data_IF_974714276901
#
_entry.id   IF_974714276901
#
_cell.length_a   1.000
_cell.length_b   1.000
_cell.length_c   1.000
_cell.angle_alpha   90.00
_cell.angle_beta   90.00
_cell.angle_gamma   90.00
#
_symmetry.space_group_name_H-M   'P 1'
#
loop_
_entity.id
_entity.type
_entity.pdbx_description
1 polymer ?
#
# COMPACT_ATOMS: atom_id res chain seq x y z
N UNK A 1 -0.30 22.15 -16.03
CA UNK A 1 0.87 20.98 -16.39
C UNK A 1 1.01 19.97 -17.51
N UNK A 2 1.61 19.79 -18.34
CA UNK A 2 0.92 18.46 -18.92
C UNK A 2 1.80 17.38 -18.13
N UNK A 3 1.07 16.04 -17.89
CA UNK A 3 2.13 15.03 -16.72
C UNK A 3 2.29 14.20 -17.75
N UNK A 4 2.16 14.00 -19.01
CA UNK A 4 2.52 13.09 -19.88
C UNK A 4 3.95 14.10 -20.65
N UNK A 5 4.45 14.90 -20.98
CA UNK A 5 4.93 16.25 -21.66
C UNK A 5 6.42 16.03 -20.27
N UNK A 6 5.94 15.81 -19.47
CA UNK A 6 6.93 15.82 -17.69
C UNK A 6 7.40 14.61 -17.60
N UNK A 7 6.77 13.53 -17.85
CA UNK A 7 6.67 11.85 -18.10
C UNK A 7 8.18 11.78 -19.42
N UNK A 8 7.54 12.32 -20.64
CA UNK A 8 8.52 11.99 -21.76
C UNK A 8 10.23 12.96 -21.10
N UNK A 9 9.78 13.86 -20.66
CA UNK A 9 11.10 14.65 -20.42
C UNK A 9 12.33 13.57 -19.45
N UNK A 10 11.50 13.25 -18.24
CA UNK A 10 11.83 12.67 -17.20
C UNK A 10 12.77 11.68 -17.77
N UNK A 11 12.08 10.74 -18.34
CA UNK A 11 12.11 9.45 -19.38
C UNK A 11 13.79 9.64 -20.26
N UNK A 12 13.87 10.83 -20.79
CA UNK A 12 14.65 11.13 -21.94
C UNK A 12 15.81 11.64 -21.26
N UNK A 13 15.90 11.99 -19.85
CA UNK A 13 17.03 12.67 -18.99
C UNK A 13 17.64 11.69 -18.42
N UNK A 14 16.87 10.45 -17.54
CA UNK A 14 17.26 8.97 -17.67
C UNK A 14 18.20 8.45 -18.32
N UNK A 15 17.28 8.66 -19.41
CA UNK A 15 17.92 7.14 -20.54
C UNK A 15 19.88 8.03 -21.01
N UNK A 16 19.87 9.25 -21.42
CA UNK A 16 21.14 10.29 -21.42
C UNK A 16 21.93 9.98 -20.21
N UNK A 17 21.37 9.94 -19.07
CA UNK A 17 22.53 10.01 -17.43
C UNK A 17 22.87 8.32 -17.85
N UNK A 18 22.04 7.31 -17.89
CA UNK A 18 22.39 5.67 -18.09
C UNK A 18 23.20 5.66 -19.18
N UNK A 19 22.86 5.99 -20.56
CA UNK A 19 23.87 5.28 -21.82
C UNK A 19 25.15 6.04 -21.50
N UNK A 20 25.27 7.19 -20.84
CA UNK A 20 26.41 8.14 -20.55
C UNK A 20 27.73 7.43 -19.96
N UNK A 21 27.51 6.16 -19.15
CA UNK A 21 27.84 5.19 -18.39
C UNK A 21 28.33 4.29 -18.54
N UNK A 22 28.13 3.56 -20.36
CA UNK A 22 27.99 2.35 -21.07
C UNK A 22 28.49 3.09 -22.22
N UNK A 23 29.95 2.04 -22.24
CA UNK A 23 30.87 2.03 -23.51
C UNK A 23 30.77 1.02 -23.98
N UNK A 24 29.99 0.64 -24.98
CA UNK A 24 30.26 -1.03 -25.90
C UNK A 24 31.13 -0.97 -27.05
N UNK A 25 31.75 -1.20 -26.89
CA UNK A 25 33.08 -1.32 -28.52
C UNK A 25 32.81 -2.78 -29.05
N UNK A 26 32.24 -3.72 -29.07
CA UNK A 26 31.79 -4.64 -29.99
C UNK A 26 30.69 -4.07 -30.48
N UNK A 27 30.17 -4.20 -31.94
CA UNK A 27 29.31 -3.61 -33.00
C UNK A 27 28.15 -4.67 -32.39
N UNK A 28 28.23 -5.60 -32.14
CA UNK A 28 26.87 -6.36 -32.06
C UNK A 28 26.59 -6.32 -30.47
N UNK A 29 27.42 -5.86 -29.67
CA UNK A 29 26.68 -5.67 -28.05
C UNK A 29 26.16 -4.27 -27.95
N UNK A 30 26.46 -3.31 -28.95
CA UNK A 30 26.43 -2.21 -29.13
C UNK A 30 24.76 -2.22 -29.68
N UNK A 31 24.24 -3.01 -30.47
CA UNK A 31 23.15 -3.08 -30.88
C UNK A 31 22.03 -3.51 -29.87
N UNK A 32 22.59 -4.38 -29.02
CA UNK A 32 21.86 -5.11 -27.97
C UNK A 32 21.17 -4.47 -27.47
N UNK A 33 22.56 -3.79 -27.40
CA UNK A 33 22.23 -2.65 -25.78
C UNK A 33 21.44 -1.15 -26.36
N UNK A 34 21.16 -0.64 -27.49
CA UNK A 34 20.33 0.31 -27.78
C UNK A 34 19.36 -0.02 -28.23
N UNK A 35 18.90 -1.24 -28.51
CA UNK A 35 17.64 -2.01 -29.03
C UNK A 35 17.04 -2.18 -27.81
N UNK A 36 17.80 -2.35 -26.25
CA UNK A 36 17.38 -3.21 -25.01
C UNK A 36 16.76 -1.09 -24.49
N UNK A 37 17.20 0.09 -24.95
CA UNK A 37 17.03 1.63 -24.33
C UNK A 37 16.01 1.83 -25.00
N UNK A 38 15.94 1.28 -26.09
CA UNK A 38 14.70 1.80 -27.52
C UNK A 38 13.77 0.92 -27.30
N UNK A 39 13.47 0.04 -26.00
CA UNK A 39 12.46 -1.02 -26.41
C UNK A 39 11.99 -0.26 -24.87
N UNK A 40 12.05 0.37 -24.15
CA UNK A 40 11.96 0.72 -22.70
C UNK A 40 12.31 0.18 -21.86
N UNK A 41 12.88 -0.83 -22.10
CA UNK A 41 12.50 -1.63 -20.45
C UNK A 41 13.14 -1.40 -19.50
N UNK A 42 13.85 -0.42 -19.26
CA UNK A 42 14.02 0.23 -18.28
C UNK A 42 13.26 1.34 -17.34
N UNK A 43 12.02 1.62 -18.27
CA UNK A 43 11.27 2.75 -17.81
C UNK A 43 9.79 2.01 -17.88
N UNK A 44 9.00 0.65 -17.36
CA UNK A 44 8.10 0.41 -17.80
C UNK A 44 7.00 1.10 -17.60
N UNK A 45 6.15 0.92 -18.63
CA UNK A 45 4.44 1.76 -18.64
C UNK A 45 4.22 1.95 -16.99
N UNK A 46 3.58 3.53 -16.55
CA UNK A 46 3.12 3.66 -15.75
C UNK A 46 2.52 2.63 -15.33
N UNK A 47 2.32 1.98 -13.58
CA UNK A 47 1.50 0.98 -13.38
C UNK A 47 0.03 2.34 -12.80
N UNK A 48 -0.82 1.35 -13.51
CA UNK A 48 -2.20 1.80 -13.15
C UNK A 48 -2.80 1.02 -12.34
N UNK A 49 -3.02 0.95 -11.24
CA UNK A 49 -3.21 0.10 -10.26
C UNK A 49 -4.98 0.65 -9.48
N UNK A 50 -5.85 -0.40 -9.73
CA UNK A 50 -7.29 -0.05 -8.78
C UNK A 50 -6.98 -0.22 -7.39
N UNK A 51 -6.86 0.32 -6.76
CA UNK A 51 -6.84 0.30 -5.06
C UNK A 51 -8.54 0.48 -4.84
N UNK A 52 -8.90 -0.98 -4.46
CA UNK A 52 -10.36 -1.04 -4.42
C UNK A 52 -10.19 -0.70 -2.40
N UNK A 53 -11.10 -0.16 -1.92
CA UNK A 53 -11.10 0.30 -0.50
C UNK A 53 -11.29 -0.96 0.28
N UNK A 54 -11.03 -1.78 1.28
CA UNK A 54 -11.44 -3.29 2.05
C UNK A 54 -12.96 -3.14 2.48
N UNK A 55 -13.42 -4.28 2.17
CA UNK A 55 -14.74 -4.23 2.82
C UNK A 55 -14.81 -3.89 4.30
N UNK A 56 -16.14 -3.30 4.71
CA UNK A 56 -15.80 -2.64 6.12
C UNK A 56 -16.66 -3.81 6.93
N UNK A 57 -15.60 -3.81 8.38
CA UNK A 57 -16.47 -4.65 9.19
C UNK A 57 -17.11 -4.12 10.44
N UNK A 58 -16.95 -4.60 11.48
CA UNK A 58 -17.84 -3.54 12.54
C UNK A 58 -16.86 -2.66 12.95
N UNK A 59 -17.75 -1.59 13.73
CA UNK A 59 -17.10 -0.50 14.84
C UNK A 59 -16.39 -1.15 16.48
N UNK A 60 -15.34 -0.95 16.83
CA UNK A 60 -14.86 -1.13 18.30
C UNK A 60 -15.65 -1.20 19.17
N UNK A 61 -16.79 -0.12 19.48
CA UNK A 61 -17.82 -0.05 20.06
C UNK A 61 -18.99 -0.99 19.89
N UNK A 62 -19.05 -1.96 19.12
CA UNK A 62 -19.93 -3.47 18.62
C UNK A 62 -19.66 -3.90 19.16
N UNK A 63 -18.30 -4.59 19.22
CA UNK A 63 -17.41 -5.53 19.59
C UNK A 63 -17.62 -5.48 21.13
N UNK A 64 -17.09 -3.94 21.82
CA UNK A 64 -16.88 -3.89 22.96
C UNK A 64 -18.25 -4.08 23.61
N UNK A 65 -19.87 -3.75 22.69
CA UNK A 65 -21.13 -4.34 23.41
C UNK A 65 -21.39 -5.30 23.46
N UNK A 66 -20.96 -6.22 22.35
CA UNK A 66 -20.64 -7.86 21.99
C UNK A 66 -19.85 -8.69 23.37
N UNK A 67 -19.32 -7.85 23.91
CA UNK A 67 -18.20 -8.37 25.13
C UNK A 67 -17.05 -9.06 24.63
N UNK A 68 -16.44 -8.85 23.22
CA UNK A 68 -15.51 -9.46 22.34
C UNK A 68 -14.48 -8.69 22.61
N UNK A 69 -14.48 -7.28 23.18
CA UNK A 69 -13.35 -6.13 23.39
C UNK A 69 -13.89 -5.84 24.43
N UNK A 70 -12.54 -5.74 25.56
CA UNK A 70 -13.04 -4.88 26.99
C UNK A 70 -13.43 -3.27 26.52
N UNK A 71 -14.04 -3.26 27.75
CA UNK A 71 -14.73 -1.81 27.69
C UNK A 71 -13.95 -0.75 27.50
N UNK A 72 -12.86 -0.37 27.62
CA UNK A 72 -11.63 -0.23 27.64
C UNK A 72 -11.31 0.84 26.21
N UNK A 73 -11.94 -0.56 25.74
CA UNK A 73 -11.50 -0.32 23.89
C UNK A 73 -12.08 0.86 23.52
N UNK A 74 -13.51 1.12 23.67
CA UNK A 74 -14.50 2.24 23.23
C UNK A 74 -13.54 3.58 23.35
N UNK A 75 -12.69 3.46 24.45
CA UNK A 75 -12.38 4.85 24.83
C UNK A 75 -11.24 5.19 24.18
N UNK A 76 -10.23 4.13 23.49
CA UNK A 76 -8.91 4.17 23.55
C UNK A 76 -8.62 4.26 21.71
N UNK A 77 -9.49 3.53 21.12
CA UNK A 77 -9.61 3.17 19.77
C UNK A 77 -10.46 3.64 18.44
N UNK A 78 -10.35 5.38 18.84
CA UNK A 78 -10.74 6.31 18.44
C UNK A 78 -10.09 7.06 17.43
N UNK A 79 -10.75 7.62 16.43
CA UNK A 79 -9.84 8.53 15.28
C UNK A 79 -10.47 10.10 15.85
N UNK A 80 -9.38 10.46 16.21
CA UNK A 80 -9.34 11.95 16.75
C UNK A 80 -8.90 13.35 15.31
N UNK A 81 -9.78 14.25 15.41
CA UNK A 81 -9.48 15.22 14.17
C UNK A 81 -8.10 16.37 15.01
N UNK A 82 -8.14 15.85 16.20
CA UNK A 82 -7.48 17.00 17.30
C UNK A 82 -7.35 16.14 18.39
N UNK A 83 -5.81 16.50 19.18
CA UNK A 83 -5.83 15.75 20.63
C UNK A 83 -7.14 15.73 21.60
N UNK A 84 -7.30 16.89 21.62
CA UNK A 84 -8.64 17.97 22.58
C UNK A 84 -10.14 16.68 22.36
N UNK A 85 -10.35 16.39 20.72
CA UNK A 85 -11.81 15.65 21.06
C UNK A 85 -11.54 14.30 21.47
N UNK A 86 -12.73 13.92 21.74
CA UNK A 86 -12.80 12.59 22.24
C UNK A 86 -13.19 11.49 20.81
N UNK A 87 -13.20 12.09 19.67
CA UNK A 87 -13.06 11.42 18.61
C UNK A 87 -14.20 10.74 18.07
N UNK A 88 -14.07 9.86 16.64
CA UNK A 88 -15.10 8.85 16.68
C UNK A 88 -14.86 7.63 16.76
N UNK A 89 -15.40 6.39 17.09
CA UNK A 89 -15.38 4.82 16.80
C UNK A 89 -14.47 4.72 15.49
N UNK A 90 -13.55 3.76 15.82
CA UNK A 90 -12.82 3.42 14.83
C UNK A 90 -13.86 1.57 14.14
N UNK A 91 -14.27 2.51 12.65
CA UNK A 91 -14.46 1.47 12.09
C UNK A 91 -13.55 0.51 10.93
N UNK A 92 -13.51 -0.86 11.49
CA UNK A 92 -12.28 -1.66 11.21
C UNK A 92 -12.76 -2.15 9.73
N UNK A 93 -11.77 -2.51 9.14
CA UNK A 93 -11.88 -3.35 7.87
C UNK A 93 -12.05 -4.92 7.94
N UNK A 94 -13.28 -5.50 7.35
CA UNK A 94 -13.97 -7.38 7.82
C UNK A 94 -12.50 -7.70 8.20
N UNK A 95 -10.82 -8.00 7.77
CA UNK A 95 -10.42 -9.13 7.94
C UNK A 95 -9.07 -8.83 9.49
N UNK A 96 -9.33 -7.28 9.91
CA UNK A 96 -9.40 -7.21 11.05
C UNK A 96 -10.47 -7.37 12.25
N UNK A 97 -11.53 -7.30 12.05
CA UNK A 97 -12.66 -7.84 12.54
C UNK A 97 -12.84 -9.17 12.93
N UNK A 98 -13.00 -9.65 12.19
CA UNK A 98 -12.81 -11.48 11.62
C UNK A 98 -11.42 -11.80 12.71
N UNK A 99 -9.93 -11.15 12.73
CA UNK A 99 -9.25 -11.80 13.95
C UNK A 99 -9.53 -11.19 14.58
N UNK A 100 -9.78 -10.29 15.15
CA UNK A 100 -10.06 -9.93 16.75
C UNK A 100 -11.17 -11.07 17.18
N UNK A 101 -12.40 -10.83 16.12
CA UNK A 101 -13.18 -12.57 16.34
C UNK A 101 -12.62 -13.54 16.75
N UNK A 102 -12.01 -14.47 16.12
CA UNK A 102 -11.07 -15.16 15.97
C UNK A 102 -10.03 -15.46 16.99
N UNK A 103 -9.32 -14.34 17.75
CA UNK A 103 -8.31 -14.45 18.73
C UNK A 103 -9.22 -14.29 20.32
N UNK A 104 -10.60 -14.07 20.31
CA UNK A 104 -11.24 -13.90 21.29
C UNK A 104 -11.77 -15.48 21.44
N UNK A 105 -11.50 -16.83 20.65
CA UNK A 105 -11.79 -17.95 21.12
C UNK A 105 -10.72 -18.49 21.53
N UNK A 106 -9.30 -17.95 22.26
CA UNK A 106 -8.67 -17.91 22.79
C UNK A 106 -7.76 -18.96 21.91
N UNK A 107 -7.96 -19.40 20.31
CA UNK A 107 -7.12 -20.31 19.84
C UNK A 107 -6.22 -19.66 19.17
N UNK A 108 -4.77 -19.89 18.74
CA UNK A 108 -4.08 -19.50 17.66
C UNK A 108 -4.59 -19.23 16.23
N UNK A 109 -4.17 -18.17 16.07
CA UNK A 109 -4.63 -17.83 14.36
C UNK A 109 -3.41 -17.26 13.71
N UNK A 110 -3.35 -17.19 12.22
CA UNK A 110 -2.60 -16.96 11.02
C UNK A 110 -3.07 -15.51 10.62
N UNK A 111 -3.17 -14.13 10.35
CA UNK A 111 -3.62 -13.22 9.79
C UNK A 111 -3.17 -12.54 8.37
N UNK A 112 -3.46 -13.76 7.05
CA UNK A 112 -2.50 -12.95 6.28
C UNK A 112 -2.84 -11.91 5.07
N UNK A 113 -2.59 -10.78 5.30
CA UNK A 113 -3.11 -9.87 4.52
C UNK A 113 -1.70 -8.55 3.84
N UNK A 114 -1.99 -7.94 3.09
CA UNK A 114 -1.25 -6.89 2.59
C UNK A 114 -0.05 -5.98 3.28
N UNK A 115 0.99 -5.79 2.67
CA UNK A 115 1.41 -4.73 3.35
C UNK A 115 0.64 -3.54 3.57
N UNK A 116 0.83 -2.73 4.97
CA UNK A 116 0.06 -2.07 5.22
C UNK A 116 -1.85 -1.67 5.69
N UNK A 117 -1.98 -2.84 5.28
CA UNK A 117 -3.46 -3.45 5.54
C UNK A 117 -4.09 -3.13 7.17
N UNK A 118 -3.21 -2.72 7.71
CA UNK A 118 -3.34 -2.59 9.24
C UNK A 118 -3.65 -3.75 10.26
N UNK A 119 -3.21 -4.81 9.45
CA UNK A 119 -2.65 -5.90 10.70
C UNK A 119 -2.19 -6.25 11.71
N UNK A 120 -1.72 -5.34 12.06
CA UNK A 120 -1.16 -4.58 13.73
C UNK A 120 -2.08 -4.34 14.72
N UNK A 121 -3.43 -3.52 14.47
CA UNK A 121 -4.23 -3.32 15.12
C UNK A 121 -4.89 -4.45 15.25
N UNK A 122 -5.16 -5.58 14.78
CA UNK A 122 -5.94 -6.43 15.40
C UNK A 122 -5.01 -7.81 15.94
#
# INVERSE_FOLDING_TARGET
>A
MDVFALRDRLIDEYHQYISGFIAVKEPRLRQFVDDYFTEGRLWPEPLVQLNPAFEPGRFVDKLVQQGVLHSGCANVFRRKDSPDTFGYPILLHKHQDDAIAASASGKSYVLTTGTGSGKSLA
#
